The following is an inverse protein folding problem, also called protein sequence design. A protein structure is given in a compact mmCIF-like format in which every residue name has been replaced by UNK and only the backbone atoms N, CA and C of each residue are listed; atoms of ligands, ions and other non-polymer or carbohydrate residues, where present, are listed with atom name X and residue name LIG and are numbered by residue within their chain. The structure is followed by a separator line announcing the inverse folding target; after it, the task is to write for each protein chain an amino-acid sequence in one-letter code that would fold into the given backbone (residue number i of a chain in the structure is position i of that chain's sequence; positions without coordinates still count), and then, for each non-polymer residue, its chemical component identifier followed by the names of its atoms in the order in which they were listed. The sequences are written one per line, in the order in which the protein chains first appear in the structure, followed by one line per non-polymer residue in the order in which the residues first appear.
data_IF_420935613006
#
_entry.id   IF_420935613006
#
_cell.length_a   1.000
_cell.length_b   1.000
_cell.length_c   1.000
_cell.angle_alpha   90.00
_cell.angle_beta   90.00
_cell.angle_gamma   90.00
#
_symmetry.space_group_name_H-M   'P 1'
#
loop_
_entity.id
_entity.type
_entity.pdbx_description
1 polymer ?
#
# COMPACT_ATOMS: atom_id res chain seq x y z
N UNK A 1 21.85 -5.01 13.03
CA UNK A 1 20.19 -5.26 12.29
C UNK A 1 20.37 -5.20 10.54
N UNK A 2 19.72 -6.36 9.82
CA UNK A 2 19.70 -6.15 8.67
C UNK A 2 18.75 -5.39 8.59
N UNK A 3 18.64 -4.22 8.16
CA UNK A 3 17.56 -3.44 7.83
C UNK A 3 17.35 -3.25 6.50
N UNK A 4 16.32 -3.12 6.35
CA UNK A 4 15.34 -3.08 4.82
C UNK A 4 16.09 -2.71 3.99
N UNK A 5 17.56 -2.59 3.06
CA UNK A 5 18.31 -2.38 2.45
C UNK A 5 17.88 -2.00 0.81
N UNK A 6 16.52 -2.71 0.77
CA UNK A 6 16.19 -2.45 -0.72
C UNK A 6 15.04 -1.63 -1.50
N UNK A 7 14.50 -0.56 -0.62
CA UNK A 7 13.86 0.31 -1.05
C UNK A 7 14.61 1.55 -0.94
N UNK A 8 15.44 1.77 0.11
CA UNK A 8 16.35 3.12 0.21
C UNK A 8 16.94 3.66 -0.78
N UNK A 9 17.16 3.43 -2.00
CA UNK A 9 17.97 4.48 -2.80
C UNK A 9 17.26 4.24 -4.46
N UNK A 10 15.95 3.83 -4.37
CA UNK A 10 14.98 4.69 -5.22
C UNK A 10 15.18 6.20 -5.25
N UNK A 11 15.69 7.09 -6.43
CA UNK A 11 15.85 8.23 -6.46
C UNK A 11 14.43 8.58 -6.88
N UNK A 12 13.35 8.07 -7.86
CA UNK A 12 12.12 7.69 -7.93
C UNK A 12 11.26 6.27 -8.02
N UNK A 13 10.80 6.01 -6.95
CA UNK A 13 9.95 4.87 -6.52
C UNK A 13 8.76 4.87 -7.84
N UNK A 14 8.83 4.23 -8.46
CA UNK A 14 7.75 3.56 -9.77
C UNK A 14 6.70 2.48 -8.88
N UNK A 15 5.67 2.79 -8.33
CA UNK A 15 4.68 2.30 -7.63
C UNK A 15 3.98 1.37 -8.36
N UNK A 16 3.45 1.67 -9.69
CA UNK A 16 2.81 1.01 -10.53
C UNK A 16 3.64 -0.11 -11.04
N UNK A 17 4.73 0.11 -11.36
CA UNK A 17 5.76 -1.47 -11.68
C UNK A 17 5.79 -2.04 -10.32
N UNK A 18 5.88 -1.49 -9.35
CA UNK A 18 6.28 -2.53 -8.06
C UNK A 18 4.65 -3.06 -7.78
N UNK A 19 3.43 -2.34 -7.61
CA UNK A 19 2.31 -3.07 -7.45
C UNK A 19 1.96 -3.96 -8.53
N UNK A 20 2.62 -4.01 -9.95
CA UNK A 20 1.62 -4.85 -10.87
C UNK A 20 1.74 -6.45 -10.35
N UNK A 21 2.78 -6.61 -10.12
CA UNK A 21 3.86 -7.94 -9.66
C UNK A 21 3.25 -8.11 -7.81
N UNK A 22 2.57 -7.51 -7.43
CA UNK A 22 1.82 -8.07 -6.18
C UNK A 22 0.54 -8.60 -5.81
N UNK A 23 0.27 -9.78 -5.09
CA UNK A 23 -1.40 -9.90 -4.78
C UNK A 23 -1.45 -8.98 -3.68
N UNK A 24 -2.32 -7.99 -3.45
CA UNK A 24 -3.14 -6.88 -2.68
C UNK A 24 -3.97 -7.90 -1.56
N UNK A 25 -4.16 -7.77 -0.20
CA UNK A 25 -4.88 -8.34 0.52
C UNK A 25 -5.37 -7.10 1.78
N UNK A 26 -6.84 -6.89 1.28
CA UNK A 26 -7.35 -5.94 2.35
C UNK A 26 -7.12 -6.49 3.99
N UNK A 27 -7.26 -5.56 4.70
CA UNK A 27 -6.96 -5.34 6.30
C UNK A 27 -7.88 -4.74 6.80
N UNK A 28 -7.99 -3.06 6.84
CA UNK A 28 -9.05 -2.26 7.47
C UNK A 28 -9.63 -1.39 6.35
N UNK A 29 -10.44 -0.82 6.88
CA UNK A 29 -11.07 0.73 6.42
C UNK A 29 -11.11 1.15 7.58
N UNK A 30 -10.65 2.92 7.85
CA UNK A 30 -11.12 3.55 8.53
C UNK A 30 -11.23 5.20 7.87
N UNK A 31 -11.98 5.73 8.48
CA UNK A 31 -12.39 7.47 8.06
C UNK A 31 -10.83 8.26 8.67
N UNK A 32 -10.71 8.92 7.30
CA UNK A 32 -9.30 9.85 7.64
C UNK A 32 -9.99 11.15 7.83
N UNK A 33 -9.18 12.05 8.90
CA UNK A 33 -9.44 13.48 8.84
C UNK A 33 -8.29 14.25 8.29
N UNK A 34 -8.44 15.40 8.26
CA UNK A 34 -7.40 16.56 8.55
C UNK A 34 -6.90 16.53 10.11
N UNK A 35 -5.70 16.76 10.74
CA UNK A 35 -4.78 17.04 12.14
C UNK A 35 -5.13 18.12 12.28
N UNK A 36 -5.38 18.27 13.19
CA UNK A 36 -5.26 20.15 14.36
C UNK A 36 -4.10 19.47 15.21
N UNK A 37 -4.01 20.47 15.88
CA UNK A 37 -3.65 20.63 17.63
C UNK A 37 -4.53 20.66 18.42
N UNK A 38 -4.30 19.41 19.62
CA UNK A 38 -5.48 19.87 20.71
C UNK A 38 -4.62 21.02 21.24
N UNK A 39 -5.54 21.18 23.16
CA UNK A 39 -4.72 21.85 23.44
C UNK A 39 -3.76 21.81 24.19
N UNK A 40 -2.69 20.65 24.12
CA UNK A 40 -1.96 20.09 24.91
C UNK A 40 -0.57 19.85 23.57
N UNK A 41 -1.06 20.81 22.30
CA UNK A 41 -0.15 20.59 20.90
C UNK A 41 -0.29 19.56 20.20
N UNK A 42 -0.67 18.62 20.82
CA UNK A 42 -0.15 16.84 20.15
C UNK A 42 -1.11 16.89 18.71
N UNK A 43 -0.88 16.90 17.64
CA UNK A 43 -1.46 16.39 16.46
C UNK A 43 -2.40 15.77 16.31
N UNK A 44 -4.26 15.48 16.33
CA UNK A 44 -4.87 15.04 16.31
C UNK A 44 -5.90 15.13 15.25
N UNK A 45 -6.49 13.32 15.17
CA UNK A 45 -7.86 14.15 13.87
C UNK A 45 -8.89 15.13 14.55
N UNK A 46 -9.44 15.68 12.64
CA UNK A 46 -9.90 16.79 13.32
C UNK A 46 -11.88 15.72 12.91
N UNK A 47 -12.53 15.46 13.41
CA UNK A 47 -13.62 14.76 13.19
C UNK A 47 -14.63 16.03 12.52
N UNK A 48 -14.35 17.16 12.20
CA UNK A 48 -14.99 17.83 11.68
C UNK A 48 -14.95 18.07 10.35
N UNK A 49 -13.63 17.68 9.84
CA UNK A 49 -13.10 17.96 8.58
C UNK A 49 -12.40 16.53 7.95
N UNK A 50 -13.37 15.43 7.52
CA UNK A 50 -13.11 14.62 6.94
C UNK A 50 -12.44 15.15 5.61
N UNK A 51 -11.33 14.08 5.59
CA UNK A 51 -10.18 14.15 4.24
C UNK A 51 -10.95 12.83 3.47
N UNK A 52 -11.20 11.98 4.25
CA UNK A 52 -11.89 10.33 3.04
C UNK A 52 -11.39 9.68 3.93
N UNK A 53 -10.85 8.38 3.22
CA UNK A 53 -10.78 6.96 3.62
C UNK A 53 -9.40 6.50 3.55
N UNK A 54 -8.97 6.33 4.78
CA UNK A 54 -7.48 4.88 5.05
C UNK A 54 -7.87 3.69 5.07
N UNK A 55 -7.30 2.73 3.85
CA UNK A 55 -7.09 1.85 4.07
C UNK A 55 -5.35 1.12 4.96
N UNK A 56 -5.77 0.16 5.29
CA UNK A 56 -4.43 -1.31 5.63
C UNK A 56 -5.04 -2.13 4.57
N UNK A 57 -3.25 -2.20 3.94
CA UNK A 57 -3.40 -3.49 2.70
C UNK A 57 -2.34 -4.03 2.88
N UNK A 58 -1.98 -5.64 3.00
CA UNK A 58 -1.13 -6.35 2.48
C UNK A 58 -0.56 -6.49 1.71
N UNK A 59 0.94 -7.10 1.27
CA UNK A 59 1.01 -7.97 0.00
C UNK A 59 1.10 -9.53 0.39
N UNK A 60 0.00 -10.04 -0.23
CA UNK A 60 -0.35 -11.31 0.04
C UNK A 60 1.03 -12.18 -0.85
N UNK A 61 1.10 -11.76 -2.19
CA UNK A 61 2.24 -12.55 -2.96
C UNK A 61 3.15 -11.24 -3.45
N UNK A 62 4.48 -11.83 -3.73
CA UNK A 62 5.26 -11.04 -3.81
C UNK A 62 5.95 -12.14 -5.52
N UNK A 63 5.42 -12.28 -6.90
CA UNK A 63 6.48 -12.48 -7.86
C UNK A 63 7.64 -11.95 -8.08
N UNK A 64 7.98 -10.67 -7.59
CA UNK A 64 9.08 -9.98 -8.06
C UNK A 64 10.41 -10.96 -7.79
N UNK A 65 11.48 -10.44 -8.65
CA UNK A 65 12.59 -10.65 -8.51
C UNK A 65 13.38 -10.27 -8.34
N UNK A 66 14.09 -9.95 -7.01
CA UNK A 66 14.99 -9.18 -6.52
C UNK A 66 16.84 -8.85 -6.73
N UNK A 67 17.26 -8.21 -7.32
CA UNK A 67 18.80 -8.45 -7.38
C UNK A 67 19.31 -7.58 -6.16
N UNK A 68 19.70 -8.80 -4.78
CA UNK A 68 20.53 -8.64 -3.61
C UNK A 68 21.71 -9.05 -4.04
N UNK A 69 22.23 -7.79 -3.17
CA UNK A 69 23.95 -7.80 -2.96
C UNK A 69 24.09 -9.09 -1.63
N UNK A 70 24.49 -10.25 -1.98
CA UNK A 70 25.13 -11.48 -0.84
C UNK A 70 26.43 -10.63 -0.23
N UNK A 71 26.79 -9.84 0.81
CA UNK A 71 27.62 -9.48 1.31
C UNK A 71 28.81 -10.58 1.77
N UNK A 72 28.70 -11.96 1.78
CA UNK A 72 29.11 -12.76 1.96
C UNK A 72 30.09 -13.20 1.18
N UNK A 73 29.29 -13.29 -0.15
CA UNK A 73 30.24 -13.37 -1.54
C UNK A 73 30.43 -12.24 -2.43
N UNK A 74 30.52 -11.49 -1.88
CA UNK A 74 30.46 -10.20 -2.72
C UNK A 74 30.00 -10.27 -4.10
N UNK A 75 28.70 -10.86 -4.36
CA UNK A 75 28.05 -10.79 -5.56
C UNK A 75 26.90 -10.43 -5.47
N UNK A 76 26.13 -9.84 -6.66
CA UNK A 76 24.87 -9.86 -6.91
C UNK A 76 23.89 -11.44 -7.22
N UNK A 77 22.92 -11.87 -6.29
CA UNK A 77 22.16 -13.28 -6.46
C UNK A 77 20.57 -12.35 -7.11
N UNK A 78 19.58 -13.05 -7.65
CA UNK A 78 18.32 -13.21 -7.93
C UNK A 78 17.77 -14.14 -6.99
N UNK A 79 16.54 -13.39 -6.04
CA UNK A 79 16.04 -13.95 -4.82
C UNK A 79 14.62 -13.46 -5.35
N UNK A 80 14.12 -14.52 -5.09
CA UNK A 80 12.31 -14.34 -5.25
C UNK A 80 11.81 -13.85 -3.82
N UNK A 81 11.26 -13.15 -3.75
CA UNK A 81 11.13 -12.03 -2.89
C UNK A 81 10.07 -12.75 -1.37
N UNK A 82 11.34 -13.08 -0.46
CA UNK A 82 10.93 -13.86 0.76
C UNK A 82 10.44 -12.71 1.78
N UNK A 83 9.15 -12.24 1.32
CA UNK A 83 8.25 -11.41 2.73
C UNK A 83 8.87 -9.58 2.29
N UNK A 84 8.63 -9.64 1.64
CA UNK A 84 8.77 -7.62 1.97
C UNK A 84 7.17 -7.18 2.50
N UNK A 85 7.16 -7.95 3.92
CA UNK A 85 5.89 -7.90 4.27
C UNK A 85 5.62 -5.98 4.45
N UNK A 86 5.68 -5.08 3.54
CA UNK A 86 4.76 -3.88 3.90
C UNK A 86 3.66 -3.79 3.98
N UNK A 87 3.08 -3.57 5.32
CA UNK A 87 1.78 -3.18 5.69
C UNK A 87 2.04 -1.89 4.13
N UNK A 88 0.64 -1.57 3.57
CA UNK A 88 0.62 -0.33 2.49
C UNK A 88 -0.38 0.63 2.94
N UNK A 89 -0.08 1.69 3.52
CA UNK A 89 -1.31 2.38 3.64
C UNK A 89 -1.85 2.78 2.58
N UNK A 90 -3.05 3.32 1.93
CA UNK A 90 -3.51 3.77 0.88
C UNK A 90 -4.63 4.67 1.37
N UNK A 91 -4.69 5.81 0.82
CA UNK A 91 -5.47 6.88 0.87
C UNK A 91 -6.28 6.92 -0.26
N UNK A 92 -7.62 7.63 0.19
CA UNK A 92 -8.62 7.57 -0.88
C UNK A 92 -9.03 9.30 -0.56
N UNK A 93 -8.51 10.13 -0.77
CA UNK A 93 -9.18 11.86 -0.83
C UNK A 93 -10.24 12.12 -1.72
N UNK A 94 -11.25 11.36 -0.96
CA UNK A 94 -12.74 11.87 -1.28
C UNK A 94 -13.52 12.54 0.40
N UNK A 95 -14.40 13.36 0.67
CA UNK A 95 -14.44 13.70 2.04
C UNK A 95 -15.87 12.88 2.25
N UNK A 96 -17.00 12.67 1.15
CA UNK A 96 -18.05 12.38 1.04
C UNK A 96 -18.20 10.49 1.25
N UNK A 97 -16.73 10.18 0.83
CA UNK A 97 -17.13 8.62 0.82
C UNK A 97 -17.05 8.14 2.51
N UNK A 98 -17.78 6.81 2.85
CA UNK A 98 -17.90 6.68 4.01
C UNK A 98 -17.29 5.22 4.46
N UNK A 99 -16.98 4.73 5.63
CA UNK A 99 -16.07 2.70 5.01
C UNK A 99 -18.02 1.92 5.24
N UNK A 100 -18.87 2.45 5.30
CA UNK A 100 -19.56 1.90 5.03
C UNK A 100 -19.86 1.20 3.87
N UNK A 101 -19.16 1.78 2.66
CA UNK A 101 -19.24 1.51 1.29
C UNK A 101 -18.62 0.06 1.10
N UNK A 102 -17.51 -0.08 2.08
CA UNK A 102 -16.80 -1.22 1.85
C UNK A 102 -16.98 -1.97 3.09
N UNK A 103 -18.16 -2.42 3.86
CA UNK A 103 -18.74 -3.58 4.63
C UNK A 103 -18.39 -4.80 4.49
N UNK A 104 -18.75 -4.56 2.89
CA UNK A 104 -18.59 -6.11 2.26
C UNK A 104 -17.40 -6.86 1.86
N UNK A 105 -16.56 -5.80 2.55
CA UNK A 105 -14.75 -6.38 2.33
C UNK A 105 -14.32 -7.26 3.91
N UNK A 106 -13.92 -8.54 3.36
CA UNK A 106 -13.39 -9.00 4.68
C UNK A 106 -11.46 -8.50 4.66
N UNK A 107 -11.01 -8.80 6.21
CA UNK A 107 -9.90 -8.84 5.76
C UNK A 107 -9.26 -10.48 5.16
N UNK A 108 -8.07 -9.91 4.15
CA UNK A 108 -7.62 -10.84 3.55
C UNK A 108 -8.34 -11.35 2.25
N UNK A 109 -9.82 -10.31 1.99
CA UNK A 109 -9.85 -10.35 0.27
C UNK A 109 -9.08 -9.67 0.04
N UNK A 110 -8.96 -10.50 -1.61
CA UNK A 110 -8.30 -9.96 -2.58
C UNK A 110 -8.32 -8.09 -3.07
N UNK A 111 -8.12 -7.68 -3.34
CA UNK A 111 -7.87 -6.27 -3.58
C UNK A 111 -6.99 -5.12 -4.76
N UNK A 112 -7.79 -4.90 -5.52
CA UNK A 112 -6.71 -3.95 -6.29
C UNK A 112 -6.80 -2.48 -6.42
N UNK A 113 -5.78 -1.49 -6.27
CA UNK A 113 -5.77 -0.39 -6.36
C UNK A 113 -5.97 0.49 -8.13
N UNK A 114 -7.36 1.44 -7.94
CA UNK A 114 -7.57 2.08 -8.70
C UNK A 114 -7.32 3.48 -8.98
N UNK A 115 -6.76 4.07 -9.93
CA UNK A 115 -6.26 5.60 -10.30
C UNK A 115 -4.60 5.45 -9.06
N UNK A 116 -3.79 5.10 -8.76
CA UNK A 116 -2.80 4.92 -8.56
C UNK A 116 -2.24 6.72 -8.36
N UNK A 117 -2.40 7.49 -7.78
CA UNK A 117 -1.29 9.25 -8.12
C UNK A 117 0.28 8.59 -7.65
N UNK A 118 1.00 8.79 -8.45
CA UNK A 118 2.19 8.49 -8.60
C UNK A 118 3.01 9.62 -7.72
N UNK A 119 2.50 10.98 -7.85
CA UNK A 119 3.36 11.64 -7.21
C UNK A 119 3.10 12.11 -5.72
N UNK A 120 1.82 11.71 -5.33
CA UNK A 120 1.60 11.89 -3.72
C UNK A 120 2.14 10.67 -3.19
N UNK A 121 2.24 9.78 -4.26
CA UNK A 121 2.47 8.54 -3.03
C UNK A 121 4.14 8.20 -2.46
N UNK A 122 4.12 8.12 -1.21
CA UNK A 122 4.98 8.59 0.10
C UNK A 122 5.40 7.25 0.57
N UNK A 123 7.29 7.17 0.50
CA UNK A 123 8.18 5.59 1.36
C UNK A 123 8.61 6.19 2.15
N UNK A 124 8.26 5.83 3.41
CA UNK A 124 8.71 6.07 5.18
C UNK A 124 9.55 4.39 5.20
N UNK A 125 10.89 4.68 5.08
CA UNK A 125 11.71 2.97 5.55
C UNK A 125 10.95 1.86 4.72
N UNK A 126 10.34 1.05 5.72
CA UNK A 126 8.82 -0.19 5.12
C UNK A 126 8.07 0.11 5.12
N UNK A 127 7.54 1.33 5.31
CA UNK A 127 6.23 1.89 5.39
C UNK A 127 6.04 2.38 3.65
N UNK A 128 5.11 2.03 3.02
CA UNK A 128 4.69 2.57 1.96
C UNK A 128 2.83 3.30 1.98
N UNK A 129 2.90 4.97 1.88
CA UNK A 129 1.55 5.39 1.58
C UNK A 129 1.42 5.24 -0.11
N UNK A 130 0.04 5.38 -0.48
CA UNK A 130 0.13 5.32 -1.64
C UNK A 130 -1.71 6.36 -1.77
N UNK A 131 -1.70 7.14 -2.64
CA UNK A 131 -2.78 7.91 -2.94
C UNK A 131 -3.25 7.22 -4.20
N UNK A 132 -4.59 6.73 -4.18
CA UNK A 132 -5.89 5.98 -4.67
C UNK A 132 -6.85 6.86 -5.10
N UNK A 133 -7.68 6.36 -6.21
CA UNK A 133 -9.00 6.91 -6.24
C UNK A 133 -9.96 5.80 -5.78
N UNK A 134 -9.83 4.62 -6.03
CA UNK A 134 -10.46 3.71 -5.39
C UNK A 134 -9.94 2.27 -5.19
N UNK A 135 -10.51 1.62 -4.42
CA UNK A 135 -9.92 -0.25 -4.14
C UNK A 135 -11.26 -0.76 -4.00
N UNK A 136 -10.85 -1.83 -5.07
CA UNK A 136 -11.72 -2.62 -5.73
C UNK A 136 -11.46 -4.60 -5.39
N UNK A 137 -12.59 -5.07 -4.72
CA UNK A 137 -12.33 -6.71 -4.42
C UNK A 137 -12.45 -7.16 -5.89
N UNK A 138 -11.15 -7.83 -5.78
CA UNK A 138 -11.13 -9.13 -7.05
C UNK A 138 -12.18 -10.30 -6.73
N UNK A 139 -13.03 -10.34 -8.00
CA UNK A 139 -13.88 -11.30 -7.60
C UNK A 139 -13.27 -12.61 -8.32
N UNK A 140 -12.98 -13.30 -8.04
CA UNK A 140 -12.65 -14.89 -8.68
C UNK A 140 -12.79 -15.44 -10.01
N UNK A 141 -13.76 -14.56 -10.70
CA UNK A 141 -14.03 -14.58 -12.05
C UNK A 141 -13.01 -13.89 -12.99
N UNK A 142 -12.26 -12.89 -12.51
CA UNK A 142 -11.77 -11.82 -12.86
C UNK A 142 -10.19 -12.88 -13.02
N UNK A 143 -9.49 -13.70 -12.28
CA UNK A 143 -7.88 -14.42 -12.85
C UNK A 143 -7.99 -14.66 -14.13
N UNK A 144 -9.42 -14.97 -14.53
CA UNK A 144 -9.31 -15.73 -16.59
C UNK A 144 -8.76 -14.15 -17.45
N UNK A 145 -9.09 -13.02 -17.01
CA UNK A 145 -8.81 -11.88 -17.97
C UNK A 145 -7.18 -11.11 -17.90
N UNK A 146 -6.73 -11.90 -17.16
CA UNK A 146 -5.35 -11.18 -17.26
C UNK A 146 -4.52 -12.12 -18.27
N UNK A 147 -4.61 -13.21 -18.68
CA UNK A 147 -4.06 -14.07 -19.05
C UNK A 147 -4.25 -14.48 -21.00
N UNK A 148 -5.19 -13.65 -21.26
CA UNK A 148 -5.47 -13.59 -22.54
C UNK A 148 -4.36 -12.70 -23.20
#
# INVERSE_FOLDING_TARGET
MPGLKGLDNFVKFDVKSFLEKKELVFISCEKNYEKKLDEEGRKVPDINKPRGLKFEINIDKDDTIYSIYDFNLKERKEEKGSNFRKSITVWINNPKLEPEKFDNFAPGDKVFLKGVDEVETMQMTSHLIIVADDIVKVEKNEQQLQKQ
#
